data_IF_586034525261
#
_entry.id   IF_586034525261
#
_cell.length_a   1.000
_cell.length_b   1.000
_cell.length_c   1.000
_cell.angle_alpha   90.00
_cell.angle_beta   90.00
_cell.angle_gamma   90.00
#
_symmetry.space_group_name_H-M   'P 1'
#
loop_
_entity.id
_entity.type
_entity.pdbx_description
1 polymer ?
#
# COMPACT_ATOMS: atom_id res chain seq x y z
N UNK A 1 -16.97 2.97 -18.76
CA UNK A 1 -17.18 4.22 -18.36
C UNK A 1 -16.24 4.96 -18.99
N UNK A 2 -16.78 6.53 -19.03
CA UNK A 2 -16.31 7.55 -20.03
C UNK A 2 -16.35 8.75 -19.01
N UNK A 3 -15.37 9.37 -19.64
CA UNK A 3 -14.83 10.44 -17.97
C UNK A 3 -15.31 11.85 -18.92
N UNK A 4 -15.76 12.86 -18.56
CA UNK A 4 -16.26 13.85 -19.75
C UNK A 4 -15.34 14.81 -19.32
N UNK A 5 -14.08 15.30 -20.61
CA UNK A 5 -13.81 16.50 -20.55
C UNK A 5 -14.02 17.66 -21.46
N UNK A 6 -13.32 18.79 -21.33
CA UNK A 6 -13.43 19.70 -22.32
C UNK A 6 -13.09 19.69 -23.89
N UNK A 7 -14.48 19.77 -24.43
CA UNK A 7 -14.46 19.05 -26.15
C UNK A 7 -14.30 17.52 -26.16
N UNK A 8 -14.68 16.94 -25.32
CA UNK A 8 -15.01 15.09 -25.80
C UNK A 8 -15.00 14.50 -24.35
N UNK A 9 -15.54 13.12 -25.02
CA UNK A 9 -15.82 12.31 -23.65
C UNK A 9 -14.36 11.13 -24.00
N UNK A 10 -13.37 11.15 -23.01
CA UNK A 10 -12.29 9.95 -22.98
C UNK A 10 -12.58 8.55 -22.09
N UNK A 11 -12.69 7.51 -22.99
CA UNK A 11 -12.28 6.24 -22.62
C UNK A 11 -11.82 5.88 -21.21
N UNK A 12 -12.29 5.58 -20.17
CA UNK A 12 -11.39 5.55 -18.56
C UNK A 12 -10.97 4.24 -19.12
N UNK A 13 -9.85 3.90 -19.46
CA UNK A 13 -8.67 2.27 -19.58
C UNK A 13 -9.15 1.64 -17.87
N UNK A 14 -9.88 0.66 -18.26
CA UNK A 14 -10.15 -0.38 -16.98
C UNK A 14 -8.93 -0.79 -16.41
N UNK A 15 -7.25 -0.31 -17.05
CA UNK A 15 -6.51 -1.05 -16.84
C UNK A 15 -5.51 0.84 -15.81
N UNK A 16 -6.14 1.43 -15.90
CA UNK A 16 -5.42 2.75 -15.53
C UNK A 16 -6.00 2.87 -13.84
N UNK A 17 -4.60 2.76 -13.20
CA UNK A 17 -5.38 3.15 -11.90
C UNK A 17 -5.58 4.37 -11.44
N UNK A 18 -6.38 4.33 -10.63
CA UNK A 18 -7.08 5.58 -9.89
C UNK A 18 -6.06 6.32 -9.42
N UNK A 19 -5.74 7.59 -9.17
CA UNK A 19 -5.28 8.74 -8.44
C UNK A 19 -5.52 8.28 -7.01
N UNK A 20 -4.60 8.27 -6.06
CA UNK A 20 -4.43 7.87 -4.97
C UNK A 20 -5.79 8.75 -3.72
N UNK A 21 -5.86 10.29 -4.24
CA UNK A 21 -6.36 10.92 -3.78
C UNK A 21 -7.94 10.24 -3.71
N UNK A 22 -8.46 10.16 -5.10
CA UNK A 22 -10.02 9.92 -5.33
C UNK A 22 -10.09 8.49 -4.50
N UNK A 23 -8.97 7.78 -4.39
CA UNK A 23 -9.35 5.99 -3.75
C UNK A 23 -9.33 6.34 -1.87
N UNK A 24 -8.58 7.54 -1.50
CA UNK A 24 -8.37 7.79 -0.22
C UNK A 24 -9.98 8.20 0.68
N UNK A 25 -10.81 8.59 -0.35
CA UNK A 25 -11.87 9.10 -0.31
C UNK A 25 -13.42 8.04 -0.41
N UNK A 26 -12.90 7.28 -0.93
CA UNK A 26 -13.70 5.96 -1.10
C UNK A 26 -13.61 5.01 -0.23
N UNK A 27 -14.66 4.95 0.28
CA UNK A 27 -14.99 3.88 1.86
C UNK A 27 -13.96 4.58 2.78
N UNK A 28 -14.00 5.24 3.28
CA UNK A 28 -12.68 6.33 4.24
C UNK A 28 -12.88 5.48 5.41
N UNK A 29 -14.49 5.10 6.16
CA UNK A 29 -14.40 4.12 7.21
C UNK A 29 -14.84 2.92 7.37
N UNK A 30 -14.27 2.29 6.02
CA UNK A 30 -14.02 0.92 6.34
C UNK A 30 -12.50 0.78 6.13
N UNK A 31 -11.93 1.94 5.95
CA UNK A 31 -9.79 1.40 5.46
C UNK A 31 -9.91 2.11 6.99
N UNK A 32 -10.66 2.83 7.49
CA UNK A 32 -10.18 3.18 9.30
C UNK A 32 -10.72 2.02 9.76
N UNK A 33 -11.74 1.24 9.63
CA UNK A 33 -11.71 0.37 10.74
C UNK A 33 -10.65 -1.16 10.51
N UNK A 34 -10.21 -1.36 8.81
CA UNK A 34 -9.56 -2.31 8.85
C UNK A 34 -7.89 -1.63 9.39
N UNK A 35 -7.56 -0.42 9.45
CA UNK A 35 -6.49 0.07 9.85
C UNK A 35 -6.50 -0.23 11.11
N UNK A 36 -7.54 -0.12 12.03
CA UNK A 36 -7.30 -0.11 13.34
C UNK A 36 -7.53 -2.10 13.50
N UNK A 37 -8.14 -2.44 12.79
CA UNK A 37 -7.57 -4.22 13.35
C UNK A 37 -6.37 -4.58 12.62
N UNK A 38 -5.76 -3.99 11.70
CA UNK A 38 -4.23 -3.86 11.29
C UNK A 38 -2.99 -4.05 12.69
N UNK A 39 -3.73 -2.46 13.04
CA UNK A 39 -2.47 -2.10 14.33
C UNK A 39 -2.14 -3.11 15.10
N UNK A 40 -3.27 -4.17 15.06
CA UNK A 40 -3.51 -4.90 16.54
C UNK A 40 -2.45 -6.22 16.28
N UNK A 41 -2.22 -6.79 14.77
CA UNK A 41 -1.37 -7.77 14.34
C UNK A 41 0.39 -7.21 14.29
N UNK A 42 0.58 -5.98 15.41
CA UNK A 42 1.86 -5.57 14.98
C UNK A 42 2.39 -5.50 16.80
N UNK A 43 3.19 -6.61 17.04
CA UNK A 43 4.20 -6.93 18.00
C UNK A 43 5.31 -5.62 18.45
N UNK A 44 5.49 -5.11 19.51
CA UNK A 44 6.22 -4.11 20.04
C UNK A 44 7.70 -4.22 19.68
N UNK A 45 8.74 -3.56 18.94
CA UNK A 45 9.89 -3.83 18.60
C UNK A 45 9.87 -3.99 17.43
N UNK A 46 8.53 -4.73 16.42
CA UNK A 46 8.89 -5.17 15.51
C UNK A 46 9.32 -4.54 13.85
N UNK A 47 10.05 -5.11 12.99
CA UNK A 47 10.21 -4.51 11.64
C UNK A 47 8.82 -4.73 10.60
N UNK A 48 7.88 -3.24 10.63
CA UNK A 48 6.31 -3.92 9.43
C UNK A 48 6.61 -2.77 8.23
N UNK A 49 6.33 -3.88 7.50
CA UNK A 49 6.32 -2.61 5.52
C UNK A 49 4.88 -2.29 5.76
N UNK A 50 4.71 -1.67 5.36
CA UNK A 50 3.42 -0.31 5.10
C UNK A 50 4.05 -0.22 3.39
N UNK A 51 2.65 -0.94 2.78
CA UNK A 51 2.72 -0.69 1.39
C UNK A 51 2.03 0.23 0.57
N UNK A 52 2.10 0.66 -0.77
CA UNK A 52 1.14 1.63 -0.98
C UNK A 52 -0.28 1.39 -1.05
N UNK A 53 -0.92 2.93 -1.29
CA UNK A 53 -2.29 2.62 -1.04
C UNK A 53 -2.98 3.60 -0.38
N UNK A 54 -4.55 3.69 -0.20
CA UNK A 54 -5.00 4.78 0.26
C UNK A 54 -5.49 3.94 1.55
N UNK A 55 -5.59 2.41 1.79
CA UNK A 55 -5.89 1.82 3.21
C UNK A 55 -4.84 2.22 4.22
N UNK A 56 -3.57 1.89 3.84
CA UNK A 56 -2.27 2.20 4.40
C UNK A 56 -1.98 3.30 4.94
N UNK A 57 -2.84 5.12 4.32
CA UNK A 57 -2.82 6.09 4.61
C UNK A 57 -3.44 5.84 6.32
N UNK A 58 -4.66 5.00 6.40
CA UNK A 58 -5.22 4.98 7.93
C UNK A 58 -4.27 4.41 8.58
N UNK A 59 -3.53 3.01 8.06
CA UNK A 59 -2.88 2.39 8.85
C UNK A 59 -1.75 3.17 9.46
N UNK A 60 -1.33 4.02 8.86
CA UNK A 60 -0.11 5.35 8.98
C UNK A 60 -0.53 6.34 10.24
N UNK A 61 -1.40 6.83 10.04
CA UNK A 61 -2.24 7.61 11.11
C UNK A 61 -2.17 6.81 12.07
N UNK A 62 -2.76 5.65 12.37
CA UNK A 62 -2.27 4.67 13.53
C UNK A 62 -1.34 4.31 14.48
N UNK A 63 -0.28 4.23 13.26
CA UNK A 63 1.49 3.82 13.86
C UNK A 63 2.10 5.30 14.42
N UNK A 64 1.08 6.16 13.85
CA UNK A 64 2.04 7.68 14.68
C UNK A 64 1.79 7.43 16.16
N UNK A 65 0.48 6.87 16.64
CA UNK A 65 0.51 7.13 17.71
C UNK A 65 1.51 5.45 18.82
N UNK A 66 1.98 4.91 17.97
CA UNK A 66 2.67 3.95 18.12
C UNK A 66 4.77 4.16 18.20
N UNK A 67 5.23 3.57 19.03
CA UNK A 67 6.97 3.91 18.80
C UNK A 67 7.71 2.85 18.81
N UNK A 68 8.76 2.83 19.09
CA UNK A 68 9.84 1.67 19.16
C UNK A 68 10.17 0.55 18.18
N UNK A 69 9.19 0.73 16.56
CA UNK A 69 8.91 0.35 15.74
C UNK A 69 10.39 0.73 14.35
N UNK A 70 10.29 -0.21 13.52
CA UNK A 70 11.24 0.14 12.44
C UNK A 70 9.94 -0.04 11.22
N UNK A 71 10.31 1.20 10.23
CA UNK A 71 8.64 0.78 9.78
C UNK A 71 9.78 1.47 8.22
N UNK A 72 9.28 0.16 7.54
CA UNK A 72 9.61 0.45 5.89
C UNK A 72 8.57 0.48 4.55
N UNK A 73 8.71 1.55 4.20
CA UNK A 73 7.56 1.52 3.14
C UNK A 73 8.57 2.17 2.03
N UNK A 74 7.35 2.16 0.75
CA UNK A 74 7.53 2.87 -0.38
C UNK A 74 6.68 3.79 -0.98
N UNK A 75 5.70 3.84 0.23
CA UNK A 75 4.46 4.96 0.10
C UNK A 75 4.85 6.49 0.53
N UNK A 76 4.89 7.20 -0.23
CA UNK A 76 5.38 8.93 -0.21
C UNK A 76 4.43 9.52 0.62
N UNK A 77 3.11 8.86 0.61
CA UNK A 77 1.96 9.43 1.11
C UNK A 77 1.65 9.15 2.48
N UNK A 78 2.27 8.18 2.74
CA UNK A 78 2.56 7.68 4.69
C UNK A 78 3.49 8.62 5.46
N UNK A 79 4.15 9.30 4.82
CA UNK A 79 5.50 9.83 5.20
C UNK A 79 5.53 10.49 6.52
N UNK A 80 4.17 11.81 5.90
CA UNK A 80 4.21 13.51 6.77
C UNK A 80 3.61 12.31 7.95
N UNK A 81 2.52 11.49 8.23
CA UNK A 81 2.04 10.99 9.51
C UNK A 81 3.15 9.97 9.95
N UNK A 82 3.81 9.35 9.45
CA UNK A 82 5.27 8.56 10.47
C UNK A 82 6.35 9.44 10.78
N UNK A 83 6.42 10.29 10.05
CA UNK A 83 7.55 11.66 10.50
C UNK A 83 7.52 11.89 12.52
N UNK A 84 5.94 12.16 12.21
CA UNK A 84 5.11 12.59 13.49
C UNK A 84 5.30 11.38 14.72
N UNK A 85 5.54 10.26 14.53
CA UNK A 85 6.00 8.98 15.21
C UNK A 85 7.46 9.36 15.82
N UNK A 86 6.90 8.25 16.66
CA UNK A 86 8.68 7.72 17.42
C UNK A 86 9.24 6.63 16.97
N UNK A 87 9.44 6.46 15.50
CA UNK A 87 9.63 5.29 14.81
C UNK A 87 10.84 5.28 14.04
N UNK A 88 11.74 4.13 13.67
CA UNK A 88 12.80 4.52 13.09
C UNK A 88 11.92 3.98 11.60
N UNK A 89 11.92 4.94 10.65
CA UNK A 89 11.42 5.56 9.48
C UNK A 89 12.35 5.18 8.01
N UNK A 90 12.66 3.83 7.50
CA UNK A 90 12.75 3.72 6.33
C UNK A 90 12.50 3.56 5.16
N UNK A 91 12.48 4.57 3.74
CA UNK A 91 11.78 4.79 2.57
C UNK A 91 12.53 3.98 1.74
N UNK A 92 11.88 2.98 1.12
CA UNK A 92 12.40 2.60 0.13
C UNK A 92 12.49 3.26 -1.05
N UNK A 93 13.92 3.54 -1.62
CA UNK A 93 13.59 4.34 -2.86
C UNK A 93 13.91 3.75 -4.48
N UNK A 94 13.70 4.44 -5.36
CA UNK A 94 13.24 4.00 -6.55
C UNK A 94 12.58 5.05 -7.80
N UNK A 95 11.70 4.31 -8.48
CA UNK A 95 11.32 5.10 -9.50
C UNK A 95 9.55 5.53 -9.04
N UNK A 96 9.23 6.94 -9.13
CA UNK A 96 8.54 7.16 -8.61
C UNK A 96 7.12 7.64 -9.40
N UNK A 97 6.28 6.57 -8.73
CA UNK A 97 4.42 6.67 -9.50
C UNK A 97 3.64 7.87 -9.00
N UNK A 98 3.71 8.53 -9.87
CA UNK A 98 2.93 9.99 -9.64
C UNK A 98 1.46 9.56 -9.72
N UNK A 99 0.86 8.23 -10.05
CA UNK A 99 -0.56 7.83 -9.73
C UNK A 99 -0.40 7.07 -8.42
N UNK A 100 -0.11 6.13 -8.27
CA UNK A 100 0.25 5.65 -6.65
C UNK A 100 0.86 6.33 -5.82
N UNK A 101 1.51 7.41 -5.82
CA UNK A 101 2.63 8.21 -5.02
C UNK A 101 3.63 7.40 -4.33
N UNK A 102 3.72 6.03 -5.11
CA UNK A 102 4.82 4.82 -4.47
C UNK A 102 6.25 4.67 -5.21
N UNK A 103 7.00 4.45 -4.68
CA UNK A 103 8.84 4.08 -5.59
C UNK A 103 8.44 2.79 -5.86
N UNK A 104 9.45 2.06 -6.74
CA UNK A 104 9.26 0.56 -7.32
C UNK A 104 10.43 0.76 -8.03
N UNK A 105 10.58 -0.16 -8.64
CA UNK A 105 11.78 -0.88 -9.24
C UNK A 105 12.99 -1.49 -8.85
N UNK A 106 14.06 -1.54 -9.56
CA UNK A 106 15.58 -2.48 -9.74
C UNK A 106 15.69 -2.03 -7.48
N UNK A 107 15.94 -0.80 -7.50
CA UNK A 107 16.82 -0.08 -6.42
C UNK A 107 15.62 -0.57 -5.57
N UNK A 108 14.48 -0.13 -5.30
CA UNK A 108 13.73 -0.41 -3.83
C UNK A 108 12.97 -2.23 -3.66
N UNK A 109 13.28 -2.92 -5.25
CA UNK A 109 13.71 -4.61 -4.97
C UNK A 109 15.43 -5.14 -4.22
N UNK A 110 16.46 -4.54 -4.74
CA UNK A 110 17.59 -5.10 -4.20
C UNK A 110 17.81 -4.41 -2.48
N UNK A 111 17.14 -3.49 -2.27
CA UNK A 111 16.67 -2.95 -0.31
C UNK A 111 16.31 -3.78 -0.05
N UNK A 112 15.17 -4.71 -0.30
CA UNK A 112 14.67 -5.74 0.68
C UNK A 112 15.52 -7.22 0.79
N UNK A 113 16.25 -7.16 0.02
CA UNK A 113 17.13 -8.27 -0.33
C UNK A 113 18.17 -8.46 1.65
N UNK A 114 18.28 -7.44 1.76
CA UNK A 114 18.71 -7.20 2.88
C UNK A 114 17.88 -7.15 4.29
N UNK A 115 16.83 -7.21 4.52
CA UNK A 115 16.00 -6.24 5.27
C UNK A 115 15.03 -7.84 5.68
N UNK A 116 14.68 -8.08 7.00
CA UNK A 116 14.14 -9.35 7.62
C UNK A 116 12.52 -8.31 7.65
N UNK A 117 11.64 -8.28 7.56
CA UNK A 117 10.40 -8.07 8.04
C UNK A 117 9.52 -8.86 8.65
N UNK A 118 9.17 -8.45 10.25
CA UNK A 118 8.08 -9.33 10.88
C UNK A 118 6.78 -9.39 10.59
N UNK A 119 6.23 -8.21 10.00
CA UNK A 119 4.96 -8.06 9.38
C UNK A 119 4.67 -6.94 8.26
N UNK A 120 4.02 -7.49 7.10
CA UNK A 120 3.72 -6.70 5.74
C UNK A 120 2.45 -6.77 6.01
N UNK A 121 2.00 -5.21 5.34
CA UNK A 121 1.10 -4.63 5.22
C UNK A 121 0.72 -4.47 3.48
N UNK A 122 -0.13 -5.41 2.96
CA UNK A 122 -0.07 -5.54 1.65
C UNK A 122 -1.55 -4.45 0.99
N UNK A 123 -1.28 -3.86 0.06
CA UNK A 123 -2.45 -3.37 -0.64
C UNK A 123 -2.77 -4.19 -1.74
N UNK A 124 -3.82 -4.04 -2.57
CA UNK A 124 -4.61 -5.00 -3.64
C UNK A 124 -5.85 -3.80 -4.29
N UNK A 125 -5.28 -4.41 -5.60
CA UNK A 125 -6.11 -3.70 -6.88
C UNK A 125 -7.58 -4.45 -6.83
N UNK A 126 -7.71 -5.30 -6.28
CA UNK A 126 -8.61 -6.59 -6.75
C UNK A 126 -8.50 -7.95 -5.84
N UNK A 127 -9.26 -8.94 -6.47
CA UNK A 127 -8.88 -10.14 -6.14
C UNK A 127 -9.35 -11.05 -7.17
N UNK A 128 -8.54 -11.99 -7.47
CA UNK A 128 -9.70 -12.74 -8.37
C UNK A 128 -9.01 -14.47 -7.87
N UNK A 129 -10.75 -15.01 -8.27
CA UNK A 129 -11.11 -16.22 -7.53
C UNK A 129 -10.27 -17.37 -7.38
N UNK A 130 -8.97 -17.44 -8.35
CA UNK A 130 -8.24 -18.82 -8.67
C UNK A 130 -6.80 -18.09 -8.04
N UNK A 131 -6.42 -16.86 -7.86
CA UNK A 131 -4.95 -16.21 -8.13
C UNK A 131 -4.79 -15.46 -7.18
N UNK A 132 -5.87 -14.92 -6.24
CA UNK A 132 -6.62 -14.18 -4.72
C UNK A 132 -5.87 -12.90 -5.10
N UNK A 133 -5.26 -11.89 -4.31
CA UNK A 133 -4.91 -10.90 -4.24
C UNK A 133 -3.87 -10.13 -5.63
N UNK A 134 -4.66 -9.16 -6.05
CA UNK A 134 -3.99 -8.89 -7.71
C UNK A 134 -3.88 -7.12 -7.67
N UNK A 135 -2.71 -6.99 -8.65
CA UNK A 135 -2.31 -5.49 -8.69
C UNK A 135 -2.41 -5.33 -10.18
N UNK A 136 -2.70 -4.27 -10.80
CA UNK A 136 -2.62 -3.52 -12.23
C UNK A 136 -1.29 -3.20 -13.08
N UNK A 137 -0.12 -3.41 -11.72
CA UNK A 137 1.31 -2.97 -12.27
C UNK A 137 2.24 -4.11 -12.11
N UNK A 138 2.72 -4.58 -13.36
CA UNK A 138 4.17 -5.12 -12.97
C UNK A 138 5.09 -4.91 -12.35
N UNK A 139 5.37 -3.83 -12.34
CA UNK A 139 6.45 -2.95 -11.46
C UNK A 139 5.99 -3.38 -9.67
N UNK A 140 4.34 -3.15 -9.49
CA UNK A 140 3.99 -3.18 -8.18
C UNK A 140 4.01 -4.89 -7.53
N UNK A 141 3.65 -5.85 -8.55
CA UNK A 141 3.21 -7.24 -8.33
C UNK A 141 5.09 -7.59 -8.10
N UNK A 142 5.78 -7.19 -8.85
CA UNK A 142 7.09 -7.53 -8.53
C UNK A 142 7.55 -7.26 -7.18
N UNK A 143 7.67 -6.01 -6.71
CA UNK A 143 7.77 -5.65 -4.92
C UNK A 143 7.28 -5.93 -3.93
N UNK A 144 5.46 -6.64 -4.30
CA UNK A 144 4.49 -7.43 -2.95
C UNK A 144 5.20 -8.59 -3.12
N UNK A 145 5.75 -9.32 -4.24
CA UNK A 145 6.57 -10.57 -4.36
C UNK A 145 7.83 -10.74 -3.39
N UNK A 146 8.34 -9.82 -3.61
CA UNK A 146 9.56 -9.23 -2.78
C UNK A 146 9.52 -9.12 -1.54
N UNK A 147 8.54 -8.23 -0.66
CA UNK A 147 7.94 -7.77 0.34
C UNK A 147 7.49 -8.99 0.76
N UNK A 148 6.53 -10.11 0.28
CA UNK A 148 6.08 -11.35 0.93
C UNK A 148 6.97 -12.60 1.11
N UNK A 149 8.15 -12.57 0.22
CA UNK A 149 9.37 -13.06 0.63
C UNK A 149 10.24 -13.29 1.58
N UNK A 150 10.53 -12.10 1.49
CA UNK A 150 10.99 -11.17 2.97
C UNK A 150 10.21 -11.07 4.42
N UNK A 151 8.95 -11.13 4.39
CA UNK A 151 8.14 -10.98 5.95
C UNK A 151 7.94 -12.53 6.61
N UNK A 152 7.78 -12.69 7.63
CA UNK A 152 7.22 -13.49 8.62
C UNK A 152 5.91 -13.88 8.56
N UNK A 153 5.30 -12.51 8.00
CA UNK A 153 3.61 -12.38 8.22
C UNK A 153 3.69 -11.54 6.97
N UNK A 154 2.53 -11.95 5.89
CA UNK A 154 1.75 -10.89 5.24
C UNK A 154 0.43 -10.69 5.35
N UNK A 155 -0.09 -9.35 5.40
CA UNK A 155 -1.13 -9.31 5.87
C UNK A 155 -2.39 -8.53 4.41
N UNK A 156 -3.06 -8.35 3.72
CA UNK A 156 -3.49 -7.98 2.98
C UNK A 156 -4.40 -7.25 3.62
N UNK A 157 -4.74 -5.77 2.93
CA UNK A 157 -5.75 -4.71 3.57
C UNK A 157 -6.53 -4.50 2.45
N UNK A 158 -7.64 -4.99 2.67
CA UNK A 158 -8.46 -4.49 1.30
C UNK A 158 -10.18 -4.39 1.87
N UNK A 159 -10.76 -3.42 1.30
CA UNK A 159 -12.21 -3.35 1.61
C UNK A 159 -13.36 -4.17 0.72
N UNK A 160 -14.14 -4.51 0.94
CA UNK A 160 -15.09 -5.05 0.41
C UNK A 160 -15.24 -4.80 -1.28
N UNK A 161 -15.07 -3.43 -1.82
CA UNK A 161 -15.16 -3.14 -3.03
C UNK A 161 -14.19 -3.92 -4.08
N UNK A 162 -12.66 -4.04 -3.17
CA UNK A 162 -12.21 -5.25 -3.45
C UNK A 162 -12.16 -6.75 -4.27
N UNK A 163 -13.35 -7.01 -3.80
CA UNK A 163 -13.78 -8.70 -3.97
C UNK A 163 -14.58 -8.11 -4.82
N UNK A 164 -15.48 -7.25 -5.96
CA UNK A 164 -15.97 -7.28 -7.21
C UNK A 164 -15.32 -6.65 -8.02
N UNK A 165 -13.67 -6.79 -7.99
CA UNK A 165 -13.34 -5.99 -9.18
C UNK A 165 -12.45 -6.88 -9.50
N UNK A 166 -12.38 -7.63 -10.89
CA UNK A 166 -11.27 -8.07 -11.54
C UNK A 166 -10.62 -6.92 -12.27
N UNK A 167 -9.11 -7.05 -11.39
CA UNK A 167 -8.24 -6.39 -11.55
C UNK A 167 -7.01 -7.02 -12.57
#
# INVERSE_FOLDING_TARGET
>A
LLKKGHGGAQAINEFTERSLDVRAQENALAKRAIANCAIKQIDDGSVVFVDAGSTMVELARQLRQRSGLAIITNNLSVIPALLESGNAIYFLGGEVSSVTQATGGIWAANALKSIKIDVAFLGSSGFQSHSGPCTKMFSDAQLKRDVITSANKSVVLADHTKFSTNA
#
